data_IF_005148027591
#
_entry.id   IF_005148027591
#
_cell.length_a   1.000
_cell.length_b   1.000
_cell.length_c   1.000
_cell.angle_alpha   90.00
_cell.angle_beta   90.00
_cell.angle_gamma   90.00
#
_symmetry.space_group_name_H-M   'P 1'
#
loop_
_entity.id
_entity.type
_entity.pdbx_description
1 polymer ?
#
# COMPACT_ATOMS: atom_id res chain seq x y z
N UNK A 1 -2.80 -13.27 -0.03
CA UNK A 1 -4.53 -12.78 -0.66
C UNK A 1 -4.14 -10.92 -1.14
N UNK A 2 -4.09 -10.32 -0.30
CA UNK A 2 -3.67 -8.63 0.16
C UNK A 2 -1.67 -8.60 -0.22
N UNK A 3 -1.12 -9.89 0.20
CA UNK A 3 0.12 -9.34 -0.62
C UNK A 3 0.57 -9.38 -1.76
N UNK A 4 -0.19 -10.05 -2.34
CA UNK A 4 -0.55 -10.44 -4.04
C UNK A 4 -0.86 -9.57 -4.64
N UNK A 5 -1.94 -8.54 -4.11
CA UNK A 5 -2.53 -7.32 -5.15
C UNK A 5 -1.31 -6.31 -4.73
N UNK A 6 -1.03 -6.18 -4.07
CA UNK A 6 -0.04 -5.25 -3.68
C UNK A 6 1.42 -4.99 -4.38
N UNK A 7 1.93 -6.37 -4.71
CA UNK A 7 2.56 -6.88 -5.40
C UNK A 7 2.50 -6.59 -7.01
N UNK A 8 1.12 -7.07 -7.34
CA UNK A 8 0.99 -6.43 -8.58
C UNK A 8 0.69 -5.23 -9.06
N UNK A 9 0.13 -4.41 -8.32
CA UNK A 9 0.42 -2.60 -8.27
C UNK A 9 1.92 -2.50 -8.75
N UNK A 10 2.91 -2.71 -7.52
CA UNK A 10 4.07 -2.25 -7.52
C UNK A 10 4.99 -3.14 -8.92
N UNK A 11 4.52 -3.98 -9.43
CA UNK A 11 4.71 -4.79 -10.73
C UNK A 11 4.47 -3.75 -11.71
N UNK A 12 2.85 -3.42 -11.73
CA UNK A 12 2.12 -2.55 -12.56
C UNK A 12 3.28 -0.96 -12.74
N UNK A 13 3.55 -0.23 -11.67
CA UNK A 13 3.95 0.76 -11.52
C UNK A 13 5.45 0.68 -12.10
N UNK A 14 6.09 -0.27 -11.79
CA UNK A 14 7.58 -0.65 -12.17
C UNK A 14 7.41 -1.01 -13.52
N UNK A 15 6.76 -1.47 -14.39
CA UNK A 15 6.39 -1.70 -15.77
C UNK A 15 6.24 -0.39 -16.40
N UNK A 16 5.21 1.00 -16.01
CA UNK A 16 4.98 1.79 -16.47
C UNK A 16 6.48 3.33 -15.97
N UNK A 17 6.96 2.91 -15.34
CA UNK A 17 7.72 3.67 -15.13
C UNK A 17 9.05 3.58 -16.16
N UNK A 18 9.30 2.22 -16.44
CA UNK A 18 10.14 1.47 -17.68
C UNK A 18 9.95 2.16 -18.80
N UNK A 19 8.56 2.16 -19.65
CA UNK A 19 8.14 2.34 -20.37
C UNK A 19 8.22 3.79 -20.80
N UNK A 20 7.63 4.52 -19.47
CA UNK A 20 7.75 6.24 -19.43
C UNK A 20 9.53 6.76 -19.62
N UNK A 21 10.09 6.05 -18.83
CA UNK A 21 11.75 6.22 -19.37
C UNK A 21 12.41 5.91 -20.49
N UNK A 22 12.17 4.95 -21.29
CA UNK A 22 12.52 4.67 -22.89
C UNK A 22 11.45 5.76 -23.77
N UNK A 23 10.89 5.89 -23.74
CA UNK A 23 9.86 7.41 -24.21
C UNK A 23 10.91 8.45 -23.89
N UNK A 24 11.01 8.91 -22.66
CA UNK A 24 11.68 10.06 -22.41
C UNK A 24 13.19 10.29 -22.93
N UNK A 25 13.97 8.77 -22.97
CA UNK A 25 15.59 8.99 -23.47
C UNK A 25 15.55 8.75 -24.70
N UNK A 26 13.89 8.57 -25.90
CA UNK A 26 14.05 8.54 -27.09
C UNK A 26 13.97 9.98 -27.53
N UNK A 27 13.14 10.49 -26.47
CA UNK A 27 12.36 11.76 -26.96
C UNK A 27 13.62 12.69 -26.92
N UNK A 28 14.55 12.43 -25.77
CA UNK A 28 15.94 13.37 -25.96
C UNK A 28 17.39 13.30 -26.61
N UNK A 29 17.11 11.80 -27.62
CA UNK A 29 17.82 11.50 -28.46
C UNK A 29 17.33 12.18 -29.87
N UNK A 30 16.57 12.04 -30.29
CA UNK A 30 15.68 12.98 -31.18
C UNK A 30 15.42 14.78 -30.80
N UNK A 31 14.73 15.18 -30.02
CA UNK A 31 14.99 16.65 -29.69
C UNK A 31 16.27 17.20 -29.10
N UNK A 32 16.79 16.58 -28.85
CA UNK A 32 18.22 17.62 -27.55
C UNK A 32 17.28 17.38 -26.41
N UNK A 33 18.13 18.12 -25.34
CA UNK A 33 17.66 18.95 -24.41
C UNK A 33 17.17 19.87 -24.61
N UNK A 34 15.89 19.54 -25.24
CA UNK A 34 14.49 20.48 -25.18
C UNK A 34 14.34 21.04 -23.51
N UNK A 35 13.36 22.17 -23.11
CA UNK A 35 13.38 22.70 -22.37
C UNK A 35 12.16 22.26 -21.53
N UNK A 36 11.24 21.81 -22.78
CA UNK A 36 9.74 20.98 -21.61
C UNK A 36 9.68 19.67 -22.07
N UNK A 37 9.90 18.46 -21.86
CA UNK A 37 9.57 16.86 -22.49
C UNK A 37 7.82 16.54 -22.37
N UNK A 38 7.87 16.78 -23.58
CA UNK A 38 6.19 15.79 -23.92
C UNK A 38 6.22 14.56 -23.26
N UNK A 39 6.73 13.68 -22.63
CA UNK A 39 6.62 12.63 -21.38
C UNK A 39 7.61 13.09 -19.92
N UNK A 40 6.54 13.06 -18.93
CA UNK A 40 7.50 13.32 -17.44
C UNK A 40 7.18 12.13 -17.24
N UNK A 41 8.71 11.31 -16.42
CA UNK A 41 9.15 10.21 -15.71
C UNK A 41 8.98 10.74 -14.89
N UNK A 42 8.17 9.79 -13.48
CA UNK A 42 8.04 9.80 -12.15
C UNK A 42 9.39 10.46 -11.62
N UNK A 43 9.28 10.88 -10.69
CA UNK A 43 9.81 11.19 -9.76
C UNK A 43 9.98 9.88 -8.74
N UNK A 44 10.91 9.33 -8.24
CA UNK A 44 11.35 8.51 -7.13
C UNK A 44 10.47 8.82 -5.56
N UNK A 45 10.20 10.53 -5.46
CA UNK A 45 9.49 10.71 -4.62
C UNK A 45 7.80 10.81 -5.19
N UNK A 46 8.15 11.18 -6.35
CA UNK A 46 6.24 10.79 -6.76
C UNK A 46 5.69 8.97 -6.49
N UNK A 47 6.52 8.65 -6.69
CA UNK A 47 6.36 6.94 -6.61
C UNK A 47 6.71 6.16 -5.27
N UNK A 48 7.06 7.07 -4.08
CA UNK A 48 7.15 6.33 -3.31
C UNK A 48 6.07 7.04 -2.20
N UNK A 49 5.22 8.49 -2.79
CA UNK A 49 4.72 9.17 -2.30
C UNK A 49 3.34 8.16 -2.67
N UNK A 50 3.02 7.79 -3.48
CA UNK A 50 1.84 7.17 -4.50
C UNK A 50 1.67 5.60 -3.64
N UNK A 51 2.90 4.91 -3.13
CA UNK A 51 3.42 3.73 -2.73
C UNK A 51 2.84 3.82 -0.77
N UNK A 52 2.52 5.32 -0.42
CA UNK A 52 2.52 5.12 0.92
C UNK A 52 1.10 5.35 0.89
N UNK A 53 0.58 6.43 -0.12
CA UNK A 53 -0.80 6.44 -0.17
C UNK A 53 -1.68 5.14 -0.34
N UNK A 54 -1.48 3.96 -1.42
CA UNK A 54 -1.89 2.96 -1.28
C UNK A 54 -1.78 2.38 -0.51
N UNK A 55 -0.75 2.12 0.29
CA UNK A 55 -0.22 1.34 1.99
C UNK A 55 -1.30 1.43 2.77
N UNK A 56 -1.73 2.72 2.95
CA UNK A 56 -2.42 3.40 3.88
C UNK A 56 -4.18 3.10 3.64
N UNK A 57 -4.44 3.51 2.03
CA UNK A 57 -5.35 3.03 1.44
C UNK A 57 -5.87 1.42 1.80
N UNK A 58 -5.05 0.89 1.15
CA UNK A 58 -5.52 -0.66 1.61
C UNK A 58 -5.25 -0.88 3.07
N UNK A 59 -4.46 -0.45 3.81
CA UNK A 59 -4.59 -0.98 5.09
C UNK A 59 -6.23 -0.87 5.60
N UNK A 60 -6.66 0.80 5.58
CA UNK A 60 -8.19 0.94 6.06
C UNK A 60 -9.18 -0.01 5.19
N UNK A 61 -9.21 -0.30 4.04
CA UNK A 61 -10.14 -1.66 3.27
C UNK A 61 -9.96 -2.54 3.99
N UNK A 62 -8.11 -3.30 4.43
CA UNK A 62 -8.37 -4.23 4.63
C UNK A 62 -9.49 -4.41 6.79
N UNK A 63 -9.49 -3.65 7.12
CA UNK A 63 -9.09 -3.10 8.75
C UNK A 63 -11.34 -3.19 8.30
N UNK A 64 -11.52 -2.11 7.42
CA UNK A 64 -13.15 -2.21 7.28
C UNK A 64 -14.11 -3.67 7.03
N UNK A 65 -12.91 -4.51 5.82
CA UNK A 65 -13.69 -5.89 5.77
C UNK A 65 -13.40 -6.27 6.67
N UNK A 66 -12.51 -6.94 7.52
CA UNK A 66 -11.98 -7.78 8.56
C UNK A 66 -13.96 -7.34 9.96
N UNK A 67 -13.96 -6.29 9.87
CA UNK A 67 -15.13 -6.07 10.72
C UNK A 67 -16.50 -6.39 10.42
N UNK A 68 -16.25 -5.71 8.84
CA UNK A 68 -17.76 -6.61 8.26
C UNK A 68 -18.02 -8.08 8.01
N UNK A 69 -16.97 -8.53 8.52
CA UNK A 69 -16.72 -10.45 8.40
C UNK A 69 -17.02 -10.96 9.50
N UNK A 70 -16.09 -10.28 10.29
CA UNK A 70 -15.82 -10.69 11.82
C UNK A 70 -17.10 -9.97 12.69
N UNK A 71 -17.91 -9.06 12.63
CA UNK A 71 -18.45 -8.89 14.01
C UNK A 71 -19.64 -9.51 14.48
N UNK A 72 -19.44 -10.06 15.41
CA UNK A 72 -20.45 -10.70 16.19
C UNK A 72 -21.45 -10.31 16.83
N UNK A 73 -22.75 -10.44 16.46
CA UNK A 73 -23.46 -9.31 17.20
C UNK A 73 -24.18 -8.11 16.44
N UNK A 74 -24.81 -7.10 17.21
CA UNK A 74 -25.56 -6.00 16.64
C UNK A 74 -24.85 -4.78 16.72
N UNK A 75 -23.60 -4.87 17.34
CA UNK A 75 -22.53 -4.05 17.78
C UNK A 75 -21.32 -4.05 16.60
N UNK A 76 -20.53 -3.06 16.17
CA UNK A 76 -19.94 -2.89 15.69
C UNK A 76 -18.58 -2.47 16.25
N UNK A 77 -17.57 -3.41 16.56
CA UNK A 77 -16.14 -3.35 17.25
C UNK A 77 -15.48 -1.96 16.91
N UNK A 78 -15.43 -1.35 17.70
CA UNK A 78 -14.19 -0.43 17.66
C UNK A 78 -13.11 -0.65 17.58
N UNK A 79 -12.47 -0.08 16.63
CA UNK A 79 -10.81 -0.67 16.12
C UNK A 79 -10.10 0.50 16.69
N UNK A 80 -9.04 0.35 17.46
CA UNK A 80 -8.00 1.42 17.23
C UNK A 80 -6.85 0.91 16.54
N UNK A 81 -6.59 1.89 15.45
CA UNK A 81 -5.69 1.41 14.56
C UNK A 81 -4.37 1.45 14.54
N UNK A 82 -3.76 2.18 16.20
CA UNK A 82 -2.65 1.81 16.26
C UNK A 82 -2.08 0.56 16.84
N UNK A 83 -3.26 0.27 17.71
CA UNK A 83 -2.92 -1.07 18.28
C UNK A 83 -2.97 -2.29 17.72
N UNK A 84 -3.79 -2.09 16.60
CA UNK A 84 -3.89 -3.23 15.55
C UNK A 84 -2.77 -3.42 14.66
N UNK A 85 -2.08 -2.12 14.13
CA UNK A 85 -0.94 -2.08 13.60
C UNK A 85 0.92 -2.32 14.08
N UNK A 86 0.42 -1.99 15.76
CA UNK A 86 1.44 -2.66 16.80
C UNK A 86 1.68 -3.92 16.85
N UNK A 87 0.21 -4.83 16.87
CA UNK A 87 0.15 -6.16 17.47
C UNK A 87 0.47 -6.69 15.88
N UNK A 88 0.31 -5.99 15.06
CA UNK A 88 0.66 -6.67 13.60
C UNK A 88 2.37 -6.57 13.47
N UNK A 89 2.75 -5.33 13.63
CA UNK A 89 4.21 -5.11 13.59
C UNK A 89 4.50 -4.14 11.92
N UNK A 90 2.99 -3.95 11.78
CA UNK A 90 2.42 -3.18 10.57
C UNK A 90 2.86 -1.76 10.65
N UNK A 91 4.25 -1.23 10.02
CA UNK A 91 4.83 -0.12 9.71
C UNK A 91 5.38 0.61 8.28
N UNK A 92 4.43 1.25 7.75
CA UNK A 92 4.54 1.63 6.60
C UNK A 92 5.54 2.31 6.32
N UNK A 93 6.14 3.30 7.24
CA UNK A 93 7.36 4.40 7.06
C UNK A 93 8.84 3.82 7.24
N UNK A 94 8.51 2.55 8.01
CA UNK A 94 9.48 1.76 8.25
C UNK A 94 9.35 1.18 7.12
N UNK A 95 8.77 0.09 6.38
CA UNK A 95 8.80 -0.65 5.08
C UNK A 95 9.21 0.18 4.11
N UNK A 96 8.63 1.51 3.51
CA UNK A 96 8.86 2.31 2.88
C UNK A 96 11.08 2.90 2.52
N UNK A 97 10.56 2.80 3.60
CA UNK A 97 12.95 3.48 4.18
C UNK A 97 13.05 2.00 3.37
N UNK A 98 13.10 0.67 4.28
CA UNK A 98 13.72 -0.42 3.77
C UNK A 98 13.42 -0.49 2.42
N UNK A 99 12.47 -0.37 1.22
CA UNK A 99 12.15 -0.95 0.34
C UNK A 99 11.09 -1.73 0.03
N UNK A 100 10.50 -1.90 1.45
CA UNK A 100 9.89 -3.41 1.78
C UNK A 100 8.50 -2.95 1.38
N UNK A 101 7.88 -4.26 1.43
CA UNK A 101 6.18 -4.06 1.61
C UNK A 101 5.39 -4.71 2.92
N UNK A 102 4.63 -3.97 3.26
CA UNK A 102 4.22 -4.23 4.95
C UNK A 102 3.04 -5.69 4.65
N UNK A 103 3.35 -6.32 5.65
CA UNK A 103 2.53 -7.98 5.49
C UNK A 103 1.06 -7.58 5.74
N UNK A 104 0.37 -7.45 4.43
CA UNK A 104 -1.27 -7.02 4.81
C UNK A 104 -2.07 -8.38 4.85
N UNK A 105 -1.33 -9.28 4.45
CA UNK A 105 -1.90 -10.54 4.92
C UNK A 105 -1.72 -10.84 6.44
N UNK A 106 -0.67 -10.84 6.82
CA UNK A 106 -0.40 -10.83 8.51
C UNK A 106 -1.33 -9.71 9.14
N UNK A 107 -1.45 -8.81 8.52
CA UNK A 107 -2.61 -7.19 9.35
C UNK A 107 -4.16 -8.20 9.27
N UNK A 108 -4.29 -9.23 8.43
CA UNK A 108 -5.84 -9.31 8.25
C UNK A 108 -5.43 -10.28 9.10
N UNK A 109 -4.96 -11.01 9.24
CA UNK A 109 -4.70 -12.55 10.19
C UNK A 109 -4.91 -11.63 11.79
N UNK A 110 -4.14 -11.35 12.42
CA UNK A 110 -4.12 -10.43 12.98
C UNK A 110 -5.71 -9.80 13.83
N UNK A 111 -6.41 -8.59 12.64
CA UNK A 111 -7.45 -8.36 12.71
C UNK A 111 -8.91 -10.08 12.98
N UNK A 112 -8.50 -10.48 12.16
CA UNK A 112 -9.43 -11.99 12.39
C UNK A 112 -9.24 -12.73 13.70
N UNK A 113 -8.34 -12.70 14.27
CA UNK A 113 -7.97 -13.28 15.53
C UNK A 113 -8.57 -12.58 16.78
N UNK A 114 -8.77 -11.20 16.87
CA UNK A 114 -8.93 -10.54 17.43
C UNK A 114 -10.55 -9.89 17.37
N UNK A 115 -10.89 -9.98 16.21
CA UNK A 115 -12.45 -9.71 16.01
C UNK A 115 -13.40 -11.04 16.63
N UNK A 116 -12.66 -12.05 15.65
CA UNK A 116 -13.29 -13.62 15.44
C UNK A 116 -13.62 -14.03 16.98
N UNK A 117 -12.24 -13.94 18.21
CA UNK A 117 -12.63 -14.38 19.48
C UNK A 117 -13.59 -13.46 20.15
N UNK A 118 -14.13 -12.63 20.02
CA UNK A 118 -15.34 -11.41 20.36
C UNK A 118 -14.34 -10.96 21.73
N UNK A 119 -13.11 -10.95 21.82
CA UNK A 119 -11.62 -9.61 22.40
C UNK A 119 -11.73 -8.50 22.11
N UNK A 120 -12.87 -7.95 21.84
CA UNK A 120 -13.38 -6.20 22.15
C UNK A 120 -13.16 -5.63 23.45
N UNK A 121 -12.23 -5.63 23.76
CA UNK A 121 -11.84 -4.94 25.44
C UNK A 121 -10.81 -4.78 25.45
N UNK A 122 -10.19 -3.60 24.98
CA UNK A 122 -9.08 -2.40 25.47
C UNK A 122 -8.32 -1.50 24.82
#
# INVERSE_FOLDING_TARGET
MFNHFIQTFIDAQTAAWRHYSAVAATEKRLFSDSHDPAVRVPTTTQVVDELRRTYETLAMRIIFKARDEFTVGAKRPVIHRATIFEAAGFDIERSLALGEVPDFDWLYAVLRARLGAGECSL
#
